data_IF_022538185025
#
_entry.id   IF_022538185025
#
_cell.length_a   1.000
_cell.length_b   1.000
_cell.length_c   1.000
_cell.angle_alpha   90.00
_cell.angle_beta   90.00
_cell.angle_gamma   90.00
#
_symmetry.space_group_name_H-M   'P 1'
#
loop_
_entity.id
_entity.type
_entity.pdbx_description
1 polymer ?
#
# COMPACT_ATOMS: atom_id res chain seq x y z
N UNK A 1 -18.58 -1.06 25.06
CA UNK A 1 -17.58 -1.51 24.04
C UNK A 1 -17.97 -1.82 22.64
N UNK A 2 -18.13 -1.42 21.47
CA UNK A 2 -18.43 -1.36 20.06
C UNK A 2 -17.65 -2.91 19.36
N UNK A 3 -17.75 -3.88 18.70
CA UNK A 3 -17.19 -4.78 18.17
C UNK A 3 -16.49 -3.82 16.89
N UNK A 4 -14.94 -3.92 16.17
CA UNK A 4 -14.47 -3.70 15.20
C UNK A 4 -15.10 -3.96 14.03
N UNK A 5 -16.23 -2.52 13.05
CA UNK A 5 -16.11 -2.97 11.92
C UNK A 5 -15.16 -2.38 10.77
N UNK A 6 -14.58 -3.43 9.97
CA UNK A 6 -13.87 -3.75 9.00
C UNK A 6 -14.83 -2.76 7.93
N UNK A 7 -13.91 -1.57 7.18
CA UNK A 7 -14.95 -0.95 6.24
C UNK A 7 -15.25 -1.58 5.09
N UNK A 8 -16.07 -1.05 4.12
CA UNK A 8 -16.67 -2.09 2.80
C UNK A 8 -16.11 -1.08 1.58
N UNK A 9 -15.70 -1.51 0.42
CA UNK A 9 -15.23 -1.24 -0.57
C UNK A 9 -15.75 -2.02 -2.03
N UNK A 10 -16.00 -1.45 -2.65
CA UNK A 10 -16.57 -1.72 -4.03
C UNK A 10 -15.43 -2.74 -4.46
N UNK A 11 -15.51 -3.39 -5.12
CA UNK A 11 -13.99 -4.29 -5.85
C UNK A 11 -14.14 -3.44 -6.99
N UNK A 12 -13.05 -3.30 -7.63
CA UNK A 12 -12.70 -2.83 -8.96
C UNK A 12 -12.18 -3.90 -9.24
N UNK A 13 -12.38 -3.03 -10.53
CA UNK A 13 -11.71 -4.08 -12.00
C UNK A 13 -11.03 -3.57 -12.66
N UNK A 14 -9.92 -3.62 -12.47
CA UNK A 14 -8.34 -3.08 -13.12
C UNK A 14 -7.74 -3.76 -13.97
N UNK A 15 -6.88 -2.70 -14.85
CA UNK A 15 -7.01 -3.25 -16.37
C UNK A 15 -5.53 -3.09 -16.42
N UNK A 16 -4.64 -4.16 -17.43
CA UNK A 16 -3.65 -4.25 -18.01
C UNK A 16 -3.65 -2.63 -18.97
N UNK A 17 -2.42 -2.44 -19.53
CA UNK A 17 -1.95 -1.41 -20.65
C UNK A 17 -2.42 -1.43 -21.60
N UNK A 18 -2.86 -2.86 -22.07
CA UNK A 18 -4.11 -2.78 -22.98
C UNK A 18 -5.38 -2.36 -22.86
N UNK A 19 -5.62 -2.04 -22.01
CA UNK A 19 -7.00 -1.67 -21.69
C UNK A 19 -7.83 -3.36 -21.04
N UNK A 20 -7.35 -4.56 -21.06
CA UNK A 20 -8.36 -5.60 -20.61
C UNK A 20 -8.16 -5.60 -19.46
N UNK A 21 -9.34 -6.56 -19.01
CA UNK A 21 -9.11 -7.07 -16.92
C UNK A 21 -8.04 -8.19 -16.89
N UNK A 22 -7.73 -7.60 -15.82
CA UNK A 22 -6.57 -8.38 -14.99
C UNK A 22 -7.39 -9.35 -14.26
N UNK A 23 -6.99 -10.60 -15.04
CA UNK A 23 -7.71 -12.03 -13.90
C UNK A 23 -6.34 -12.36 -12.88
N UNK A 24 -6.91 -11.90 -11.80
CA UNK A 24 -6.18 -12.38 -10.89
C UNK A 24 -5.42 -13.81 -10.56
N UNK A 25 -4.36 -14.02 -9.82
CA UNK A 25 -3.70 -15.53 -9.59
C UNK A 25 -3.73 -16.15 -11.55
N UNK A 26 -4.01 -15.55 -11.77
CA UNK A 26 -4.26 -16.59 -13.60
C UNK A 26 -3.37 -16.17 -14.25
N UNK A 27 -2.63 -14.71 -14.11
CA UNK A 27 -1.74 -13.92 -15.29
C UNK A 27 -0.83 -14.81 -16.08
N UNK A 28 -0.26 -15.90 -15.77
CA UNK A 28 0.74 -16.69 -15.94
C UNK A 28 0.49 -17.98 -16.45
N UNK A 29 -0.27 -18.03 -16.41
CA UNK A 29 -0.89 -19.46 -16.73
C UNK A 29 -0.36 -20.79 -15.71
N UNK A 30 -0.29 -20.34 -14.78
CA UNK A 30 0.88 -21.64 -13.95
C UNK A 30 2.36 -21.48 -13.93
N UNK A 31 3.09 -20.25 -14.97
CA UNK A 31 4.31 -20.47 -15.34
C UNK A 31 4.99 -19.27 -13.87
N UNK A 32 5.71 -19.34 -13.92
CA UNK A 32 6.91 -18.43 -13.08
C UNK A 32 6.26 -16.85 -13.61
N UNK A 33 6.19 -15.54 -12.86
CA UNK A 33 6.69 -14.83 -13.89
C UNK A 33 8.03 -14.11 -14.31
N UNK A 34 7.79 -13.99 -15.43
CA UNK A 34 9.26 -13.23 -15.74
C UNK A 34 9.71 -12.08 -14.59
N UNK A 35 10.95 -12.24 -14.83
CA UNK A 35 12.10 -11.97 -13.63
C UNK A 35 11.90 -9.91 -13.62
N UNK A 36 11.51 -9.21 -14.49
CA UNK A 36 11.54 -7.86 -14.97
C UNK A 36 9.87 -7.52 -13.83
N UNK A 37 9.08 -8.55 -13.79
CA UNK A 37 8.17 -8.41 -13.28
C UNK A 37 8.00 -7.50 -11.99
N UNK A 38 9.27 -7.96 -11.04
CA UNK A 38 9.14 -7.55 -9.94
C UNK A 38 9.79 -5.95 -9.87
N UNK A 39 9.99 -5.55 -11.36
CA UNK A 39 11.01 -4.26 -11.45
C UNK A 39 9.65 -3.08 -11.63
N UNK A 40 8.30 -3.72 -11.73
CA UNK A 40 7.41 -2.55 -12.09
C UNK A 40 6.30 -2.15 -10.99
N UNK A 41 6.04 -1.17 -10.75
CA UNK A 41 5.00 -0.74 -9.81
C UNK A 41 3.80 -0.37 -11.39
N UNK A 42 2.62 -1.17 -10.69
CA UNK A 42 1.22 -0.60 -11.87
C UNK A 42 0.11 -0.64 -10.87
N UNK A 43 -0.59 0.04 -10.95
CA UNK A 43 -2.32 -0.22 -10.34
C UNK A 43 -1.51 -0.03 -8.90
N UNK A 44 -0.82 0.59 -8.18
CA UNK A 44 -0.82 0.97 -7.06
C UNK A 44 -1.97 1.01 -6.01
N UNK A 45 -3.33 2.21 -7.07
CA UNK A 45 -4.23 2.43 -6.04
C UNK A 45 -5.09 1.33 -5.62
N UNK A 46 -4.98 -0.10 -6.06
CA UNK A 46 -5.18 -1.29 -5.93
C UNK A 46 -4.93 -1.78 -3.90
N UNK A 47 -4.26 -1.21 -3.38
CA UNK A 47 -3.61 -0.82 -2.07
C UNK A 47 -4.25 0.20 -1.26
N UNK A 48 -5.01 1.47 -1.78
CA UNK A 48 -5.59 2.02 -0.35
C UNK A 48 -6.55 1.95 0.10
N UNK A 49 -7.66 0.50 0.02
CA UNK A 49 -7.87 -0.09 1.09
C UNK A 49 -7.91 -0.40 2.01
N UNK A 50 -6.45 -1.19 1.75
CA UNK A 50 -5.66 -1.87 2.58
C UNK A 50 -5.53 -0.57 4.07
N UNK A 51 -5.15 0.53 3.29
CA UNK A 51 -4.72 1.51 4.55
C UNK A 51 -5.56 2.31 5.28
N UNK A 52 -6.89 2.06 4.59
CA UNK A 52 -7.87 2.09 5.21
C UNK A 52 -8.83 1.51 6.24
N UNK A 53 -8.48 -0.10 5.87
CA UNK A 53 -8.36 -0.82 6.96
C UNK A 53 -7.56 -0.57 8.03
N UNK A 54 -6.35 -0.60 7.73
CA UNK A 54 -5.60 -0.67 8.92
C UNK A 54 -5.86 0.67 9.87
N UNK A 55 -5.78 1.80 9.30
CA UNK A 55 -6.25 3.21 10.14
C UNK A 55 -7.59 2.89 11.11
N UNK A 56 -8.19 2.37 10.40
CA UNK A 56 -9.89 2.04 11.03
C UNK A 56 -9.74 1.53 12.19
N UNK A 57 -8.45 0.40 11.87
CA UNK A 57 -8.21 -0.85 13.44
C UNK A 57 -7.59 -0.39 13.73
N UNK A 58 -6.62 0.64 13.94
CA UNK A 58 -5.73 1.39 14.77
C UNK A 58 -6.99 2.50 15.50
N UNK A 59 -7.73 2.77 15.17
CA UNK A 59 -8.89 3.91 15.69
C UNK A 59 -9.46 3.10 16.55
N UNK A 60 -10.44 2.15 16.25
CA UNK A 60 -11.01 1.19 17.11
C UNK A 60 -9.92 0.43 18.28
N UNK A 61 -8.85 -0.05 18.31
CA UNK A 61 -8.21 -0.14 19.15
C UNK A 61 -8.04 0.74 19.99
N UNK A 62 -7.49 2.11 19.91
CA UNK A 62 -7.26 3.42 20.66
C UNK A 62 -8.34 3.30 21.70
N UNK A 63 -9.85 3.63 20.77
CA UNK A 63 -11.36 3.57 21.50
C UNK A 63 -11.30 3.14 22.57
N UNK A 64 -10.68 1.36 22.26
CA UNK A 64 -11.53 0.41 23.02
C UNK A 64 -10.72 -0.16 24.06
N UNK A 65 -9.35 0.38 23.99
CA UNK A 65 -8.35 -0.06 25.05
C UNK A 65 -7.37 0.64 25.31
N UNK A 66 -6.82 0.87 26.79
CA UNK A 66 -6.12 1.85 27.61
C UNK A 66 -4.25 1.31 26.18
N UNK A 67 -4.49 1.79 24.87
CA UNK A 67 -3.36 1.51 24.08
C UNK A 67 -2.38 2.43 23.85
N UNK A 68 -1.17 2.81 24.06
CA UNK A 68 -0.23 3.47 23.62
C UNK A 68 0.05 3.38 21.82
N UNK A 69 0.01 4.57 21.08
CA UNK A 69 0.21 4.67 19.70
C UNK A 69 1.51 5.34 19.56
N UNK A 70 2.91 4.03 18.97
CA UNK A 70 4.17 4.97 18.87
C UNK A 70 4.24 5.77 16.96
N UNK A 71 4.54 6.25 16.99
CA UNK A 71 4.18 7.04 15.30
C UNK A 71 6.09 6.97 15.05
N UNK A 72 6.19 6.09 14.81
CA UNK A 72 8.08 5.57 13.76
C UNK A 72 7.29 6.63 12.49
N UNK A 73 8.35 7.47 12.10
CA UNK A 73 8.08 7.76 10.70
C UNK A 73 8.59 6.78 9.84
N UNK A 74 7.00 6.80 8.59
CA UNK A 74 7.36 5.89 7.47
C UNK A 74 8.79 5.32 6.90
N UNK A 75 8.46 4.38 6.57
CA UNK A 75 9.88 4.07 5.74
C UNK A 75 9.74 5.10 4.51
N UNK A 76 8.67 5.46 3.95
CA UNK A 76 8.69 6.76 3.13
C UNK A 76 9.27 7.77 3.27
N UNK A 77 8.46 8.39 4.07
CA UNK A 77 9.24 9.57 4.88
C UNK A 77 11.06 9.58 5.24
N UNK A 78 11.06 8.83 5.46
CA UNK A 78 13.01 8.21 5.61
C UNK A 78 13.25 8.09 4.21
N UNK A 79 12.61 7.68 3.03
CA UNK A 79 13.38 7.38 1.73
C UNK A 79 13.26 8.93 1.20
N UNK A 80 11.90 9.85 1.14
CA UNK A 80 12.01 10.69 0.60
C UNK A 80 13.33 11.55 1.56
N UNK A 81 13.29 11.86 2.91
CA UNK A 81 14.55 13.01 3.09
C UNK A 81 15.69 11.80 2.81
N UNK A 82 15.94 10.88 2.98
CA UNK A 82 17.67 10.63 2.21
C UNK A 82 17.79 10.73 1.31
N UNK A 83 16.80 11.57 -0.01
CA UNK A 83 16.88 11.60 -1.46
C UNK A 83 16.87 13.24 -1.78
N UNK A 84 16.34 14.14 -0.50
CA UNK A 84 16.04 15.52 -0.36
C UNK A 84 17.60 15.80 0.37
N UNK A 85 18.21 15.11 0.88
CA UNK A 85 19.91 15.02 1.59
C UNK A 85 20.66 14.80 0.56
N UNK A 86 20.55 14.12 -0.56
CA UNK A 86 21.41 13.36 -1.53
C UNK A 86 21.45 14.76 -2.62
N UNK A 87 19.89 15.19 -2.71
CA UNK A 87 20.50 16.32 -3.77
C UNK A 87 20.91 17.79 -3.21
N UNK A 88 20.91 18.14 -2.17
CA UNK A 88 21.95 19.16 -1.40
C UNK A 88 23.06 19.34 -1.22
N UNK A 89 23.73 18.10 -1.81
CA UNK A 89 25.64 18.36 -1.55
C UNK A 89 26.06 17.93 -3.59
N UNK A 90 25.06 18.69 -4.47
CA UNK A 90 25.49 19.13 -5.45
C UNK A 90 26.25 20.25 -5.89
N UNK A 91 25.70 21.30 -4.73
CA UNK A 91 27.08 22.48 -5.13
C UNK A 91 27.91 22.80 -3.92
N UNK A 92 29.57 22.52 -4.86
CA UNK A 92 30.62 22.51 -3.77
C UNK A 92 31.70 23.04 -5.19
#
# INVERSE_FOLDING_TARGET
MTEYRRPTFPVEIYRDEQGHPLDYGNRWGGASPPGDTYSRVSNPQRFEPVHKVADALIEWLQTTFDVAMDQTPNVADVVDGLLTLRRGDRRA
#
